data_IF_526430273637
#
_entry.id   IF_526430273637
#
_cell.length_a   1.000
_cell.length_b   1.000
_cell.length_c   1.000
_cell.angle_alpha   90.00
_cell.angle_beta   90.00
_cell.angle_gamma   90.00
#
_symmetry.space_group_name_H-M   'P 1'
#
loop_
_entity.id
_entity.type
_entity.pdbx_description
1 polymer ?
#
# COMPACT_ATOMS: atom_id res chain seq x y z
N UNK A 1 -62.04 -23.77 37.25
CA UNK A 1 -61.20 -23.22 36.47
C UNK A 1 -59.59 -23.32 36.47
N UNK A 2 -59.14 -24.05 35.63
CA UNK A 2 -57.73 -24.40 35.52
C UNK A 2 -56.96 -23.31 35.14
N UNK A 3 -55.89 -22.61 35.14
CA UNK A 3 -55.28 -21.56 35.08
C UNK A 3 -53.90 -21.40 34.38
N UNK A 4 -54.17 -22.15 33.11
CA UNK A 4 -52.45 -22.86 32.29
C UNK A 4 -51.16 -21.65 32.41
N UNK A 5 -50.38 -21.87 33.43
CA UNK A 5 -49.72 -21.02 33.03
C UNK A 5 -48.61 -21.33 32.19
N UNK A 6 -48.42 -20.61 31.19
CA UNK A 6 -47.26 -20.26 30.01
C UNK A 6 -46.60 -19.73 30.09
N UNK A 7 -45.03 -20.59 30.69
CA UNK A 7 -43.98 -19.56 30.62
C UNK A 7 -43.04 -19.55 29.36
N UNK A 8 -43.44 -18.17 28.62
CA UNK A 8 -42.28 -18.00 28.08
C UNK A 8 -41.10 -18.12 28.60
N UNK A 9 -40.14 -18.58 28.16
CA UNK A 9 -38.89 -18.52 27.92
C UNK A 9 -38.01 -17.71 27.05
N UNK A 10 -38.13 -16.93 27.32
CA UNK A 10 -36.96 -15.93 26.04
C UNK A 10 -35.36 -16.26 26.31
N UNK A 11 -35.19 -16.84 25.23
CA UNK A 11 -33.53 -17.08 24.87
C UNK A 11 -32.96 -16.13 24.01
N UNK A 12 -32.81 -14.98 24.63
CA UNK A 12 -31.49 -13.81 23.98
C UNK A 12 -30.15 -14.45 23.58
N UNK A 13 -30.44 -15.10 22.43
CA UNK A 13 -29.45 -15.44 21.43
C UNK A 13 -28.89 -14.04 21.34
N UNK A 14 -27.71 -13.93 22.43
CA UNK A 14 -26.72 -13.14 21.90
C UNK A 14 -25.77 -13.83 20.85
N UNK A 15 -25.72 -13.46 19.58
CA UNK A 15 -25.50 -13.09 18.09
C UNK A 15 -23.94 -12.50 18.56
N UNK A 16 -22.66 -13.19 18.83
CA UNK A 16 -21.41 -12.97 19.17
C UNK A 16 -21.42 -13.54 17.66
N UNK A 17 -21.82 -13.01 16.46
CA UNK A 17 -21.16 -13.54 15.22
C UNK A 17 -19.55 -13.28 15.65
N UNK A 18 -18.65 -13.93 15.13
CA UNK A 18 -17.51 -14.43 14.92
C UNK A 18 -17.23 -12.65 13.90
N UNK A 19 -16.85 -11.49 14.58
CA UNK A 19 -16.04 -10.75 13.95
C UNK A 19 -15.39 -11.44 12.40
N UNK A 20 -15.50 -11.03 11.35
CA UNK A 20 -14.48 -11.68 10.56
C UNK A 20 -13.90 -10.44 10.74
N UNK A 21 -12.68 -10.81 10.88
CA UNK A 21 -11.50 -9.85 10.78
C UNK A 21 -11.06 -10.64 9.94
N UNK A 22 -11.17 -9.52 8.80
CA UNK A 22 -10.72 -9.13 7.28
C UNK A 22 -9.10 -9.88 7.81
N UNK A 23 -8.88 -10.70 6.88
CA UNK A 23 -7.09 -10.92 7.03
C UNK A 23 -6.58 -9.32 6.90
N UNK A 24 -5.24 -9.35 7.10
CA UNK A 24 -4.71 -8.26 7.27
C UNK A 24 -3.74 -7.93 6.31
N UNK A 25 -3.70 -8.24 5.09
CA UNK A 25 -2.49 -8.48 3.99
C UNK A 25 -1.98 -7.13 3.79
N UNK A 26 -2.58 -6.31 4.38
CA UNK A 26 -1.91 -4.33 3.82
C UNK A 26 -0.62 -4.70 5.14
N UNK A 27 -0.76 -5.01 5.95
CA UNK A 27 0.20 -4.43 7.33
C UNK A 27 1.58 -5.69 6.55
N UNK A 28 1.36 -6.39 6.41
CA UNK A 28 2.59 -7.65 5.93
C UNK A 28 3.46 -7.43 4.74
N UNK A 29 2.64 -6.90 3.58
CA UNK A 29 2.99 -6.72 1.86
C UNK A 29 3.87 -5.03 2.50
N UNK A 30 3.46 -4.04 3.50
CA UNK A 30 3.88 -2.63 3.97
C UNK A 30 5.07 -2.87 4.63
N UNK A 31 4.94 -4.04 5.70
CA UNK A 31 6.25 -3.82 6.00
C UNK A 31 7.88 -5.19 4.79
N UNK A 32 7.55 -5.89 4.57
CA UNK A 32 8.23 -6.74 3.12
C UNK A 32 8.73 -5.35 2.12
N UNK A 33 7.60 -4.36 2.00
CA UNK A 33 8.14 -3.06 0.94
C UNK A 33 9.40 -2.42 0.98
N UNK A 34 8.91 -2.14 2.90
CA UNK A 34 10.14 -1.11 3.57
C UNK A 34 11.48 -2.22 3.83
N UNK A 35 11.41 -3.31 3.68
CA UNK A 35 12.88 -4.16 4.50
C UNK A 35 12.96 -4.08 2.81
N UNK A 36 12.48 -3.97 1.91
CA UNK A 36 12.83 -3.99 -0.17
C UNK A 36 13.76 -2.59 -0.30
N UNK A 37 13.10 -1.91 0.48
CA UNK A 37 13.43 -0.45 0.24
C UNK A 37 14.78 -0.05 0.47
N UNK A 38 15.07 -0.61 2.17
CA UNK A 38 16.26 -0.68 2.53
C UNK A 38 17.28 -1.23 1.48
N UNK A 39 16.93 -2.72 1.29
CA UNK A 39 17.87 -3.34 0.67
C UNK A 39 18.17 -2.94 -0.45
N UNK A 40 17.46 -2.33 -1.43
CA UNK A 40 17.40 -1.78 -2.40
C UNK A 40 18.26 0.10 -2.79
N UNK A 41 18.14 0.67 -1.72
CA UNK A 41 19.12 1.58 -1.33
C UNK A 41 20.54 1.51 -1.04
N UNK A 42 20.87 -0.09 -0.08
CA UNK A 42 22.22 -0.24 -0.27
C UNK A 42 22.97 -0.69 -1.41
N UNK A 43 21.92 -1.20 -2.12
CA UNK A 43 22.77 -1.58 -3.74
C UNK A 43 22.52 -0.80 -4.53
N UNK A 44 22.56 0.54 -4.48
CA UNK A 44 22.68 1.50 -5.23
C UNK A 44 24.20 1.97 -4.91
N UNK A 45 25.11 1.45 -6.22
CA UNK A 45 26.19 1.91 -6.70
C UNK A 45 26.53 3.52 -7.06
N UNK A 46 25.36 4.26 -7.32
CA UNK A 46 25.64 5.33 -8.17
C UNK A 46 24.10 5.91 -7.98
N UNK A 47 24.03 7.15 -7.66
CA UNK A 47 22.80 8.37 -7.80
C UNK A 47 22.04 8.17 -8.95
N UNK A 48 21.61 7.24 -9.16
CA UNK A 48 19.79 7.97 -9.99
C UNK A 48 19.05 8.62 -10.04
N UNK A 49 18.54 9.35 -11.25
CA UNK A 49 17.64 10.57 -11.10
C UNK A 49 16.57 10.52 -11.25
N UNK A 50 15.13 10.23 -11.13
CA UNK A 50 13.76 10.07 -11.69
C UNK A 50 12.95 11.41 -11.14
N UNK A 51 11.38 11.32 -11.92
CA UNK A 51 11.04 12.70 -11.72
C UNK A 51 10.58 12.34 -10.60
N UNK A 52 10.47 13.48 -9.69
CA UNK A 52 9.77 13.71 -8.28
C UNK A 52 8.74 13.78 -8.82
N UNK A 53 8.27 13.44 -7.21
CA UNK A 53 6.76 12.67 -6.55
C UNK A 53 6.65 13.41 -5.38
N UNK A 54 6.05 14.58 -5.79
CA UNK A 54 5.37 15.23 -4.10
C UNK A 54 4.91 14.37 -3.48
N UNK A 55 5.65 13.57 -2.25
CA UNK A 55 4.57 12.48 -0.77
C UNK A 55 2.62 12.75 -0.82
N UNK A 56 2.60 14.48 -0.51
CA UNK A 56 1.52 14.91 -0.88
C UNK A 56 0.70 14.02 0.55
N UNK A 57 -0.92 13.57 -0.18
CA UNK A 57 -1.85 12.99 1.08
C UNK A 57 -1.52 11.56 1.08
N UNK A 58 -0.28 10.69 -0.05
CA UNK A 58 -0.17 9.31 -0.02
C UNK A 58 -1.03 8.78 -0.03
N UNK A 59 -1.95 9.14 -1.62
CA UNK A 59 -3.09 8.43 -2.02
C UNK A 59 -2.54 7.98 -2.75
N UNK A 60 -3.96 6.98 -3.92
CA UNK A 60 -3.55 6.50 -4.68
C UNK A 60 -2.82 6.86 -5.90
N UNK A 61 -2.77 8.00 -6.14
CA UNK A 61 -2.39 8.61 -7.29
C UNK A 61 -0.48 8.24 -6.36
N UNK A 62 0.03 8.71 -5.69
CA UNK A 62 1.36 8.64 -5.57
C UNK A 62 2.27 7.21 -5.43
N UNK A 63 0.96 6.36 -5.16
CA UNK A 63 1.63 4.67 -5.31
C UNK A 63 1.51 4.30 -6.50
N UNK A 64 0.37 4.64 -7.55
CA UNK A 64 0.50 4.69 -9.03
C UNK A 64 1.25 5.19 -9.73
N UNK A 65 1.61 6.26 -9.18
CA UNK A 65 2.89 7.15 -10.03
C UNK A 65 4.48 6.27 -9.46
N UNK A 66 4.60 6.40 -8.22
CA UNK A 66 6.09 5.74 -7.59
C UNK A 66 6.43 4.21 -8.32
N UNK A 67 5.36 3.47 -8.18
CA UNK A 67 5.13 2.25 -9.05
C UNK A 67 5.71 2.19 -10.46
N UNK A 68 4.82 3.24 -11.70
CA UNK A 68 5.58 3.65 -12.61
C UNK A 68 6.48 4.12 -13.19
N UNK A 69 7.33 4.84 -12.35
CA UNK A 69 8.64 5.05 -11.75
C UNK A 69 9.83 4.23 -11.75
N UNK A 70 9.72 3.15 -10.59
CA UNK A 70 10.26 2.09 -10.40
C UNK A 70 10.25 1.28 -11.60
N UNK A 71 8.88 0.67 -12.26
CA UNK A 71 8.59 -0.24 -12.87
C UNK A 71 9.72 0.35 -14.57
N UNK A 72 9.57 1.48 -14.70
CA UNK A 72 10.49 1.87 -15.99
C UNK A 72 11.70 1.51 -15.44
N UNK A 73 12.37 2.60 -14.39
CA UNK A 73 13.75 2.19 -13.96
C UNK A 73 14.42 0.91 -13.91
N UNK A 74 13.53 -0.23 -13.52
CA UNK A 74 14.45 -1.40 -13.10
C UNK A 74 14.37 -2.27 -14.95
N UNK A 75 14.07 -1.43 -15.86
CA UNK A 75 14.79 -2.23 -17.17
C UNK A 75 16.02 -1.82 -17.70
N UNK A 76 16.57 -0.53 -16.89
CA UNK A 76 17.93 -0.16 -16.99
C UNK A 76 18.63 -0.37 -15.94
N UNK A 77 18.82 -0.54 -14.65
CA UNK A 77 19.13 -1.04 -13.38
C UNK A 77 19.36 -2.61 -12.70
N UNK A 78 18.92 -3.55 -14.12
CA UNK A 78 18.44 -4.88 -13.99
C UNK A 78 18.72 -5.43 -12.18
N UNK A 79 18.54 -4.44 -11.14
CA UNK A 79 18.46 -4.89 -9.66
C UNK A 79 17.70 -5.63 -9.34
N UNK A 80 18.09 -6.36 -8.72
CA UNK A 80 17.08 -7.98 -8.55
C UNK A 80 16.09 -7.35 -6.83
N UNK A 81 16.92 -6.65 -6.11
CA UNK A 81 16.06 -5.41 -5.18
C UNK A 81 14.88 -4.59 -5.78
N UNK A 82 14.79 -4.22 -7.09
CA UNK A 82 14.05 -3.03 -7.62
C UNK A 82 13.04 -3.81 -8.39
N UNK A 83 13.77 -5.22 -8.47
CA UNK A 83 12.17 -5.74 -9.72
C UNK A 83 11.44 -6.14 -8.42
N UNK A 84 12.26 -7.04 -7.28
CA UNK A 84 11.07 -7.28 -6.17
C UNK A 84 10.31 -6.41 -5.47
N UNK A 85 10.82 -5.53 -5.39
CA UNK A 85 10.51 -4.05 -4.32
C UNK A 85 9.04 -3.70 -5.59
N UNK A 86 9.50 -3.08 -7.08
CA UNK A 86 8.48 -3.42 -7.85
C UNK A 86 7.07 -4.13 -7.84
N UNK A 87 7.50 -5.74 -7.85
CA UNK A 87 6.57 -6.52 -7.87
C UNK A 87 5.97 -6.35 -6.31
N UNK A 88 6.04 -6.56 -5.54
CA UNK A 88 5.86 -6.33 -3.78
C UNK A 88 4.91 -4.78 -3.35
N UNK A 89 5.17 -3.84 -4.28
CA UNK A 89 4.70 -2.73 -4.37
C UNK A 89 3.44 -2.61 -5.38
N UNK A 90 3.56 -3.45 -6.16
CA UNK A 90 2.18 -3.57 -7.40
C UNK A 90 1.07 -4.43 -6.52
N UNK A 91 1.48 -5.85 -5.86
CA UNK A 91 0.73 -6.21 -4.83
C UNK A 91 0.40 -5.30 -3.64
N UNK A 92 1.13 -4.39 -3.31
CA UNK A 92 0.44 -3.54 -2.07
C UNK A 92 -0.96 -2.86 -2.95
N UNK A 93 -0.41 -2.24 -3.70
CA UNK A 93 -1.36 -1.26 -4.80
C UNK A 93 -2.55 -1.85 -4.89
N UNK A 94 -2.58 -3.42 -5.80
CA UNK A 94 -3.88 -4.18 -5.93
C UNK A 94 -4.62 -4.46 -4.39
N UNK A 95 -4.30 -4.88 -3.78
CA UNK A 95 -4.42 -4.90 -2.07
C UNK A 95 -5.08 -3.72 -2.00
N UNK A 96 -4.99 -2.25 -1.90
CA UNK A 96 -5.32 -1.52 -1.37
C UNK A 96 -7.38 -1.24 -2.35
N UNK A 97 -8.42 -1.08 -1.21
CA UNK A 97 -9.50 -1.50 -1.37
C UNK A 97 -9.48 0.29 -2.19
N UNK A 98 -10.22 0.47 -3.31
CA UNK A 98 -11.19 1.27 -4.21
C UNK A 98 -9.70 2.36 -4.74
N UNK A 99 -8.40 2.03 -5.05
CA UNK A 99 -7.25 2.46 -5.11
C UNK A 99 -7.44 3.17 -6.86
N UNK A 100 -8.45 2.31 -7.81
CA UNK A 100 -9.40 2.98 -9.32
C UNK A 100 -7.52 2.61 -9.94
N UNK A 101 -7.97 2.38 -11.23
CA UNK A 101 -7.52 1.60 -12.26
C UNK A 101 -5.53 3.28 -12.06
N UNK A 102 -4.81 2.11 -11.96
CA UNK A 102 -3.54 3.55 -12.12
C UNK A 102 -2.95 4.47 -13.81
N UNK A 103 -3.73 3.62 -14.82
CA UNK A 103 -3.94 4.16 -16.22
C UNK A 103 -4.67 5.60 -16.03
N UNK A 104 -5.48 5.01 -15.39
CA UNK A 104 -6.91 6.33 -15.76
C UNK A 104 -6.18 7.61 -14.37
N UNK A 105 -5.61 7.18 -13.31
CA UNK A 105 -5.24 8.08 -12.26
C UNK A 105 -4.15 9.00 -12.41
N UNK A 106 -2.96 8.17 -13.69
CA UNK A 106 -1.88 8.81 -14.19
C UNK A 106 -2.23 9.72 -15.51
N UNK A 107 -3.37 9.77 -15.55
CA UNK A 107 -3.67 10.75 -16.99
C UNK A 107 -3.83 12.16 -16.39
N UNK A 108 -4.19 12.38 -15.63
CA UNK A 108 -4.62 13.80 -14.53
C UNK A 108 -3.57 14.33 -14.09
N UNK A 109 -1.98 13.63 -14.00
CA UNK A 109 -0.47 14.21 -13.25
C UNK A 109 -0.15 14.45 -14.77
N UNK A 110 0.17 15.92 -14.32
CA UNK A 110 1.32 16.80 -15.58
C UNK A 110 2.47 16.09 -14.61
N UNK A 111 3.42 16.29 -15.66
CA UNK A 111 5.20 15.86 -15.07
C UNK A 111 5.28 17.33 -14.63
N UNK A 112 6.04 17.25 -13.33
CA UNK A 112 6.58 18.21 -12.74
C UNK A 112 7.80 18.81 -13.34
N UNK A 113 8.60 18.60 -14.10
CA UNK A 113 9.72 19.11 -14.81
C UNK A 113 10.85 18.63 -13.92
N UNK A 114 10.87 18.88 -12.61
CA UNK A 114 11.65 18.34 -11.98
C UNK A 114 12.41 16.98 -11.67
N UNK A 115 13.58 16.58 -10.68
CA UNK A 115 13.94 15.51 -10.76
C UNK A 115 14.34 15.21 -9.11
N UNK A 116 14.69 14.01 -8.82
CA UNK A 116 14.77 13.88 -7.59
C UNK A 116 15.63 12.50 -7.32
N UNK A 117 16.44 12.18 -6.36
CA UNK A 117 17.07 10.87 -6.56
C UNK A 117 16.73 9.95 -5.92
N UNK A 118 16.88 8.66 -6.22
CA UNK A 118 15.78 7.73 -5.95
C UNK A 118 15.51 7.40 -4.77
N UNK A 119 16.65 7.57 -4.27
CA UNK A 119 16.69 7.10 -2.34
C UNK A 119 15.73 7.79 -1.91
N UNK A 120 15.73 9.14 -2.29
CA UNK A 120 14.27 10.13 -1.66
C UNK A 120 12.82 10.17 -2.20
N UNK A 121 12.85 9.52 -3.49
CA UNK A 121 11.29 9.00 -3.57
C UNK A 121 11.24 7.85 -2.52
N UNK A 122 12.11 6.58 -2.36
CA UNK A 122 12.16 5.56 -1.32
C UNK A 122 11.39 5.68 -0.12
N UNK A 123 12.00 6.86 0.54
CA UNK A 123 11.96 7.45 1.79
C UNK A 123 10.50 8.12 1.82
N UNK A 124 10.51 8.98 0.18
CA UNK A 124 8.79 9.49 0.68
C UNK A 124 8.11 8.06 0.48
N UNK A 125 8.11 6.79 0.21
CA UNK A 125 7.57 5.93 0.22
C UNK A 125 6.97 4.95 1.20
N UNK A 126 8.36 4.84 1.67
CA UNK A 126 8.52 4.71 3.22
C UNK A 126 7.59 5.39 4.33
N UNK A 127 7.83 6.51 4.09
CA UNK A 127 6.34 7.34 4.87
C UNK A 127 5.31 7.30 5.06
N UNK A 128 5.18 6.96 3.60
CA UNK A 128 3.33 6.80 3.02
C UNK A 128 3.25 5.26 3.61
N UNK A 129 3.95 4.37 3.50
CA UNK A 129 3.48 3.40 3.67
C UNK A 129 2.99 2.97 5.82
N UNK A 130 4.22 3.72 6.22
CA UNK A 130 3.92 3.69 7.45
C UNK A 130 2.71 4.61 7.89
N UNK A 131 2.27 5.63 7.35
CA UNK A 131 1.21 6.31 7.09
C UNK A 131 0.17 5.63 7.37
N UNK A 132 -0.36 5.08 6.03
CA UNK A 132 -1.40 4.40 6.23
C UNK A 132 -1.87 2.95 6.49
N UNK A 133 -0.30 2.50 7.21
CA UNK A 133 -0.53 1.55 8.46
C UNK A 133 -1.13 1.57 9.67
N UNK A 134 -0.43 3.14 9.84
CA UNK A 134 -1.05 3.58 11.18
C UNK A 134 -2.58 4.41 11.19
N UNK A 135 -2.89 4.44 9.74
CA UNK A 135 -4.28 5.20 9.62
C UNK A 135 -4.94 3.43 9.82
N UNK A 136 -5.11 2.57 9.64
CA UNK A 136 -5.46 1.39 9.61
C UNK A 136 -5.40 0.25 10.78
N UNK A 137 -5.00 1.01 11.68
CA UNK A 137 -4.37 0.26 13.08
C UNK A 137 -5.77 0.96 14.28
#
# INVERSE_FOLDING_TARGET
>A
MEVMMFLMVSAVALLVGPAVASPTPHIENGKSIIDLVVKYNESLSREYFVEEVVKGECGAWFFCKVHKILHGHQHYGNMSEEKQLVKNLKQYIDSIPKIGNCTELLKEGTPTGNTTPIPKLLENLTECIKQRNLKNM
#
